data_IF_699473234820
#
_entry.id   IF_699473234820
#
_cell.length_a   1.000
_cell.length_b   1.000
_cell.length_c   1.000
_cell.angle_alpha   90.00
_cell.angle_beta   90.00
_cell.angle_gamma   90.00
#
_symmetry.space_group_name_H-M   'P 1'
#
loop_
_entity.id
_entity.type
_entity.pdbx_description
1 polymer ?
#
# COMPACT_ATOMS: atom_id res chain seq x y z
N UNK A 1 80.71 -16.47 16.10
CA UNK A 1 81.29 -14.83 15.76
C UNK A 1 81.28 -15.24 13.73
N UNK A 2 79.87 -14.88 13.62
CA UNK A 2 80.06 -14.56 11.98
C UNK A 2 78.99 -13.68 10.96
N UNK A 3 79.72 -12.70 9.99
CA UNK A 3 78.69 -11.97 9.18
C UNK A 3 77.32 -11.82 8.97
N UNK A 4 77.22 -10.26 8.69
CA UNK A 4 76.41 -9.50 7.99
C UNK A 4 76.19 -8.10 8.39
N UNK A 5 76.83 -7.31 7.16
CA UNK A 5 76.73 -6.93 5.80
C UNK A 5 75.61 -5.62 5.58
N UNK A 6 75.60 -4.49 5.51
CA UNK A 6 75.09 -3.45 4.34
C UNK A 6 73.76 -3.51 3.62
N UNK A 7 73.64 -2.41 2.91
CA UNK A 7 73.39 -0.72 3.40
C UNK A 7 72.58 -0.36 2.17
N UNK A 8 71.89 1.07 2.18
CA UNK A 8 71.19 1.22 1.24
C UNK A 8 70.84 3.02 1.54
N UNK A 9 71.13 3.66 0.28
CA UNK A 9 70.30 5.21 0.69
C UNK A 9 69.52 5.95 -0.46
N UNK A 10 68.99 7.15 -0.80
CA UNK A 10 68.76 8.38 -0.19
C UNK A 10 67.18 8.67 -0.16
N UNK A 11 66.54 9.71 -0.63
CA UNK A 11 67.06 10.58 -1.38
C UNK A 11 65.53 11.37 -2.03
N UNK A 12 65.37 12.56 -1.82
CA UNK A 12 64.11 12.92 -2.58
C UNK A 12 64.42 14.68 -2.92
N UNK A 13 63.81 15.20 -4.27
CA UNK A 13 63.53 16.69 -4.72
C UNK A 13 62.38 16.73 -6.04
N UNK A 14 61.77 18.08 -5.76
CA UNK A 14 61.94 18.59 -6.51
C UNK A 14 60.48 19.84 -6.39
N UNK A 15 59.95 20.79 -7.40
CA UNK A 15 59.00 21.66 -6.73
C UNK A 15 58.37 22.17 -8.37
N UNK A 16 56.81 22.73 -8.02
CA UNK A 16 56.56 24.06 -8.79
C UNK A 16 55.74 24.01 -10.39
N UNK A 17 55.13 24.43 -11.06
CA UNK A 17 53.83 25.66 -10.32
C UNK A 17 52.85 25.47 -10.99
N UNK A 18 51.68 26.72 -10.66
CA UNK A 18 50.46 27.04 -11.11
C UNK A 18 50.98 27.73 -12.32
N UNK A 19 49.58 27.94 -13.17
CA UNK A 19 49.15 29.44 -13.95
C UNK A 19 47.39 29.08 -13.61
N UNK A 20 46.97 30.58 -13.99
CA UNK A 20 45.49 30.73 -13.88
C UNK A 20 44.76 31.46 -15.01
N UNK A 21 43.55 31.62 -14.83
CA UNK A 21 43.21 33.01 -15.66
C UNK A 21 41.73 32.53 -16.33
N UNK A 22 40.87 33.85 -16.45
CA UNK A 22 39.36 34.06 -17.27
C UNK A 22 38.52 33.70 -16.87
N UNK A 23 37.49 35.00 -16.68
CA UNK A 23 35.99 35.24 -15.95
C UNK A 23 35.65 35.14 -18.03
N UNK A 24 34.74 34.20 -18.58
CA UNK A 24 33.81 34.26 -19.48
C UNK A 24 32.41 34.24 -18.93
N UNK A 25 31.13 35.15 -19.83
CA UNK A 25 30.12 35.47 -19.62
C UNK A 25 29.58 35.44 -21.00
N UNK A 26 28.23 34.98 -21.34
CA UNK A 26 27.70 35.01 -22.49
C UNK A 26 26.41 34.65 -22.64
N UNK A 27 25.22 35.51 -21.99
CA UNK A 27 23.77 35.60 -22.78
C UNK A 27 22.79 34.26 -23.19
N UNK A 28 21.74 33.96 -22.97
CA UNK A 28 20.72 33.53 -23.35
C UNK A 28 20.33 33.70 -24.29
N UNK A 29 20.24 32.63 -25.75
CA UNK A 29 19.25 33.56 -27.20
C UNK A 29 17.73 33.21 -26.19
N UNK A 30 16.97 34.09 -26.87
CA UNK A 30 15.35 33.74 -26.71
C UNK A 30 14.92 33.79 -28.08
N UNK A 31 13.78 32.88 -28.28
CA UNK A 31 12.76 32.78 -29.06
C UNK A 31 13.00 33.09 -30.95
N UNK A 32 12.00 32.27 -31.35
CA UNK A 32 11.33 32.56 -31.95
C UNK A 32 9.77 31.75 -33.09
N UNK A 33 9.04 32.23 -33.59
CA UNK A 33 8.08 31.40 -34.01
C UNK A 33 8.53 31.09 -35.34
N UNK A 34 7.22 30.16 -36.01
CA UNK A 34 6.09 30.96 -35.65
C UNK A 34 5.21 29.88 -37.32
N UNK A 35 4.52 29.49 -36.99
CA UNK A 35 3.59 28.31 -37.77
C UNK A 35 2.00 28.57 -37.70
N UNK A 36 1.24 28.59 -37.86
CA UNK A 36 -0.57 28.22 -38.12
C UNK A 36 -0.57 26.82 -39.51
N UNK A 37 -1.57 26.11 -38.54
CA UNK A 37 -2.69 25.83 -39.50
C UNK A 37 -3.70 25.42 -38.73
N UNK A 38 -5.27 25.43 -39.78
CA UNK A 38 -6.27 25.27 -39.30
C UNK A 38 -6.94 23.63 -39.17
N UNK A 39 -8.00 23.15 -39.18
CA UNK A 39 -8.77 21.73 -39.34
C UNK A 39 -8.20 20.64 -39.10
N UNK A 40 -8.63 19.76 -38.30
CA UNK A 40 -10.06 19.58 -38.20
C UNK A 40 -10.72 18.96 -36.74
N UNK A 41 -12.31 18.55 -36.90
CA UNK A 41 -12.87 18.01 -35.85
C UNK A 41 -13.72 17.29 -36.00
N UNK A 42 -13.34 15.72 -36.02
CA UNK A 42 -14.44 14.65 -35.88
C UNK A 42 -15.38 14.54 -35.29
N UNK A 43 -16.64 14.33 -35.53
CA UNK A 43 -18.27 14.76 -35.31
C UNK A 43 -18.40 13.14 -34.85
N UNK A 44 -18.91 13.23 -33.37
CA UNK A 44 -19.67 11.60 -33.23
C UNK A 44 -19.37 10.85 -31.53
N UNK A 45 -19.90 10.44 -31.19
CA UNK A 45 -21.23 9.54 -31.41
C UNK A 45 -22.05 10.71 -30.14
N UNK A 46 -23.96 10.45 -30.57
CA UNK A 46 -24.91 11.13 -29.92
C UNK A 46 -25.26 10.60 -28.60
N UNK A 47 -25.88 11.37 -27.50
CA UNK A 47 -26.61 10.90 -26.64
C UNK A 47 -27.83 9.80 -26.55
N UNK A 48 -28.01 9.02 -25.69
CA UNK A 48 -29.21 8.47 -25.62
C UNK A 48 -29.64 9.46 -24.17
N UNK A 49 -30.79 10.12 -24.21
CA UNK A 49 -31.50 10.14 -23.16
C UNK A 49 -32.75 9.35 -22.91
N UNK A 50 -33.55 9.12 -22.01
CA UNK A 50 -35.19 8.90 -22.19
C UNK A 50 -35.52 9.29 -20.75
N UNK A 51 -36.72 9.94 -21.38
CA UNK A 51 -37.77 10.75 -20.92
C UNK A 51 -38.18 10.11 -19.15
N UNK A 52 -38.43 10.48 -17.52
CA UNK A 52 -38.87 11.62 -17.40
C UNK A 52 -40.46 11.10 -17.36
N UNK A 53 -41.51 10.56 -16.48
CA UNK A 53 -42.71 10.28 -16.47
C UNK A 53 -42.63 10.22 -14.55
N UNK A 54 -42.94 11.51 -13.90
CA UNK A 54 -43.65 11.44 -12.56
C UNK A 54 -44.81 11.50 -12.46
N UNK A 55 -45.17 10.39 -11.11
CA UNK A 55 -46.50 11.21 -10.23
C UNK A 55 -46.39 11.62 -8.76
N UNK A 56 -47.37 12.52 -8.15
CA UNK A 56 -46.94 13.01 -6.95
C UNK A 56 -48.37 13.07 -5.93
N UNK A 57 -48.12 12.11 -5.40
CA UNK A 57 -49.91 11.53 -4.71
C UNK A 57 -48.74 11.87 -3.37
N UNK A 58 -49.05 12.66 -2.66
CA UNK A 58 -48.96 13.13 -0.93
C UNK A 58 -50.65 12.71 -0.54
N UNK A 59 -51.02 11.58 0.37
CA UNK A 59 -52.12 12.06 1.52
C UNK A 59 -51.38 11.56 2.98
N UNK A 60 -51.54 12.29 3.89
CA UNK A 60 -51.49 11.48 5.23
C UNK A 60 -53.23 11.12 5.66
N UNK A 61 -53.01 9.94 6.36
CA UNK A 61 -54.51 10.06 7.63
C UNK A 61 -53.94 9.09 8.36
N UNK A 62 -54.60 9.08 9.75
CA UNK A 62 -54.69 8.19 10.63
C UNK A 62 -55.68 7.05 10.88
N UNK A 63 -55.38 5.94 11.41
CA UNK A 63 -56.08 5.52 12.76
C UNK A 63 -55.39 3.48 13.12
N UNK A 64 -55.84 3.54 14.52
CA UNK A 64 -55.37 1.89 14.71
C UNK A 64 -56.98 0.86 14.71
N UNK A 65 -56.21 -0.29 14.79
CA UNK A 65 -57.35 -1.00 15.84
C UNK A 65 -56.46 -2.48 15.59
N UNK A 66 -56.58 -3.18 16.60
CA UNK A 66 -55.79 -4.99 16.78
C UNK A 66 -56.61 -5.69 16.20
N UNK A 67 -56.39 -7.04 16.24
CA UNK A 67 -57.23 -7.92 15.34
C UNK A 67 -56.17 -9.31 15.54
N UNK A 68 -56.12 -10.55 16.39
CA UNK A 68 -55.71 -11.33 16.50
C UNK A 68 -56.81 -12.66 16.09
N UNK A 69 -55.93 -13.97 15.96
CA UNK A 69 -56.66 -15.13 15.73
C UNK A 69 -57.19 -15.95 14.47
N UNK A 70 -55.67 -16.80 14.67
CA UNK A 70 -55.92 -18.02 14.03
C UNK A 70 -56.23 -19.02 12.99
N UNK A 71 -55.62 -20.42 12.54
CA UNK A 71 -55.85 -20.38 11.04
C UNK A 71 -57.05 -21.88 11.16
N UNK A 72 -57.47 -22.00 9.77
CA UNK A 72 -58.28 -23.34 9.82
C UNK A 72 -57.30 -24.13 8.42
N UNK A 73 -57.62 -25.61 8.75
CA UNK A 73 -56.64 -26.67 7.78
C UNK A 73 -56.94 -27.00 6.92
N UNK A 74 -56.11 -27.07 5.99
CA UNK A 74 -56.52 -28.16 4.94
C UNK A 74 -57.45 -27.80 3.47
N UNK A 75 -57.22 -28.84 2.47
CA UNK A 75 -56.44 -29.33 1.69
C UNK A 75 -56.88 -29.99 0.20
N UNK A 76 -55.39 -29.62 -0.23
CA UNK A 76 -55.81 -30.55 -1.81
C UNK A 76 -53.98 -30.90 -1.99
N UNK A 77 -54.06 -32.23 -2.48
CA UNK A 77 -52.43 -32.52 -3.21
C UNK A 77 -52.39 -32.68 -4.71
N UNK A 78 -51.12 -33.21 -5.05
CA UNK A 78 -50.49 -33.33 -5.84
C UNK A 78 -49.53 -32.16 -6.73
N UNK A 79 -48.17 -32.49 -6.90
CA UNK A 79 -47.79 -34.00 -7.12
C UNK A 79 -46.15 -33.86 -6.58
N UNK A 80 -45.62 -34.94 -6.26
CA UNK A 80 -44.10 -34.94 -6.01
C UNK A 80 -43.46 -35.18 -7.17
N UNK A 81 -42.08 -34.59 -7.18
CA UNK A 81 -40.75 -34.76 -8.00
C UNK A 81 -39.60 -34.90 -7.21
N UNK A 82 -39.02 -35.50 -6.75
CA UNK A 82 -37.87 -36.73 -6.18
C UNK A 82 -36.84 -35.85 -6.86
N UNK A 83 -35.96 -34.99 -6.36
CA UNK A 83 -34.46 -34.72 -6.67
C UNK A 83 -34.01 -34.74 -5.79
N UNK A 84 -32.90 -36.03 -5.21
CA UNK A 84 -32.09 -36.09 -4.19
C UNK A 84 -30.76 -35.00 -4.26
N UNK A 85 -30.82 -33.53 -3.57
CA UNK A 85 -29.74 -33.31 -3.18
C UNK A 85 -29.80 -32.56 -1.69
N UNK A 86 -29.67 -33.50 -1.01
CA UNK A 86 -29.24 -32.92 0.62
C UNK A 86 -28.14 -32.24 0.68
N UNK A 87 -27.96 -31.28 0.66
CA UNK A 87 -26.98 -30.59 0.69
C UNK A 87 -26.62 -29.92 1.88
N UNK A 88 -26.75 -30.34 2.72
CA UNK A 88 -26.47 -30.17 4.07
C UNK A 88 -26.39 -28.31 4.54
N UNK A 89 -26.89 -27.31 5.02
CA UNK A 89 -26.07 -25.87 4.71
C UNK A 89 -25.04 -25.72 5.41
N UNK A 90 -24.47 -25.04 4.14
CA UNK A 90 -23.03 -24.88 4.50
C UNK A 90 -22.05 -24.54 5.82
N UNK A 91 -21.91 -25.55 6.69
CA UNK A 91 -21.04 -25.53 8.03
C UNK A 91 -20.57 -23.83 7.93
N UNK A 92 -20.93 -23.11 8.74
CA UNK A 92 -20.39 -21.71 8.72
C UNK A 92 -19.05 -21.69 9.03
N UNK A 93 -17.81 -21.77 8.34
CA UNK A 93 -16.61 -22.14 8.67
C UNK A 93 -16.38 -20.79 9.58
N UNK A 94 -15.64 -21.61 11.09
CA UNK A 94 -15.37 -20.59 11.82
C UNK A 94 -14.11 -20.34 11.72
N UNK A 95 -14.35 -18.81 11.47
CA UNK A 95 -13.00 -17.74 11.28
C UNK A 95 -11.94 -18.01 12.59
N UNK A 96 -11.10 -18.68 12.25
CA UNK A 96 -10.03 -18.86 13.34
C UNK A 96 -9.34 -17.45 13.38
N UNK A 97 -10.81 -16.32 14.42
CA UNK A 97 -9.88 -14.92 14.83
C UNK A 97 -8.44 -15.57 15.88
N UNK A 98 -7.86 -14.70 16.04
CA UNK A 98 -6.69 -14.39 17.19
C UNK A 98 -7.56 -14.62 18.46
N UNK A 99 -7.13 -15.31 19.35
CA UNK A 99 -7.37 -16.10 20.37
C UNK A 99 -8.24 -14.48 21.35
N UNK A 100 -9.19 -14.76 21.61
CA UNK A 100 -9.82 -13.78 22.49
C UNK A 100 -9.77 -14.17 23.88
N UNK A 101 -9.78 -12.85 24.98
CA UNK A 101 -9.29 -13.19 26.26
C UNK A 101 -10.84 -13.21 26.62
N UNK A 102 -10.35 -13.32 28.64
CA UNK A 102 -11.96 -13.25 28.84
C UNK A 102 -13.01 -12.43 29.02
N UNK A 103 -12.81 -11.26 28.82
CA UNK A 103 -13.58 -9.62 28.68
C UNK A 103 -14.10 -9.85 27.34
N UNK A 104 -13.77 -11.02 26.08
CA UNK A 104 -13.94 -11.16 24.85
C UNK A 104 -13.24 -10.39 23.91
N UNK A 105 -12.28 -9.72 24.22
CA UNK A 105 -11.47 -8.53 23.27
C UNK A 105 -10.57 -9.87 22.96
N UNK A 106 -9.97 -9.40 21.38
CA UNK A 106 -8.73 -9.82 21.10
C UNK A 106 -7.59 -8.62 21.05
N UNK A 107 -6.10 -8.85 21.61
CA UNK A 107 -5.29 -7.79 21.33
C UNK A 107 -5.45 -7.45 20.18
N UNK A 108 -4.93 -5.90 20.77
CA UNK A 108 -4.77 -5.07 19.61
C UNK A 108 -6.19 -4.24 19.34
N UNK A 109 -7.61 -4.92 19.86
CA UNK A 109 -8.63 -4.49 19.73
C UNK A 109 -8.59 -3.14 20.53
N UNK A 110 -9.65 -1.68 19.87
CA UNK A 110 -9.91 -0.90 20.56
C UNK A 110 -10.61 -1.49 22.06
N UNK A 111 -10.38 -1.12 23.44
CA UNK A 111 -10.97 -0.66 24.63
C UNK A 111 -11.68 0.29 24.95
N UNK A 112 -11.00 1.52 24.85
CA UNK A 112 -11.34 3.09 24.83
C UNK A 112 -10.88 4.04 24.27
N UNK A 113 -11.52 5.12 23.74
CA UNK A 113 -11.14 6.13 22.90
C UNK A 113 -11.40 7.65 23.64
N UNK A 114 -10.41 8.45 24.52
CA UNK A 114 -10.57 9.42 24.99
C UNK A 114 -10.41 10.53 24.29
N UNK A 115 -11.13 12.06 24.00
CA UNK A 115 -10.81 13.20 22.60
C UNK A 115 -11.18 14.27 23.53
N UNK A 116 -9.90 15.03 23.59
CA UNK A 116 -10.04 16.21 23.99
C UNK A 116 -9.89 17.45 23.33
N UNK A 117 -10.95 18.21 22.69
CA UNK A 117 -10.36 19.81 22.49
C UNK A 117 -10.01 19.31 20.88
N UNK A 118 -10.62 18.09 20.40
CA UNK A 118 -10.52 17.45 18.92
C UNK A 118 -11.91 17.67 17.64
N UNK A 119 -11.18 18.84 16.98
CA UNK A 119 -12.26 19.08 15.91
C UNK A 119 -13.94 19.75 16.72
N UNK A 120 -14.55 18.81 16.64
CA UNK A 120 -15.96 19.24 17.33
C UNK A 120 -15.94 19.16 18.97
N UNK A 121 -15.12 17.77 19.12
CA UNK A 121 -15.41 17.52 20.23
C UNK A 121 -14.68 18.26 21.85
N UNK A 122 -15.20 18.65 22.81
CA UNK A 122 -14.52 19.42 24.12
C UNK A 122 -13.88 18.38 24.87
N UNK A 123 -14.51 17.71 25.41
CA UNK A 123 -14.41 15.98 25.74
C UNK A 123 -15.23 15.00 25.69
N UNK A 124 -14.70 13.97 25.50
CA UNK A 124 -15.73 12.89 25.50
C UNK A 124 -14.68 11.69 25.06
N UNK A 125 -15.38 10.42 25.78
CA UNK A 125 -14.86 9.06 25.89
C UNK A 125 -16.14 7.90 25.38
N UNK A 126 -14.94 7.12 24.88
CA UNK A 126 -15.97 5.87 24.12
C UNK A 126 -15.52 4.52 24.81
N UNK A 127 -16.05 3.91 25.15
CA UNK A 127 -16.18 2.63 25.38
C UNK A 127 -16.60 1.12 24.16
N UNK A 128 -16.11 1.05 23.34
CA UNK A 128 -16.13 0.12 22.52
C UNK A 128 -16.14 -1.37 22.88
N UNK A 129 -17.12 -2.13 22.74
CA UNK A 129 -17.65 -3.11 22.76
C UNK A 129 -16.68 -4.36 22.29
N UNK A 130 -16.05 -5.68 22.29
CA UNK A 130 -15.56 -6.34 21.71
C UNK A 130 -15.60 -7.33 20.24
N UNK A 131 -16.44 -6.49 19.29
CA UNK A 131 -17.42 -7.10 18.70
C UNK A 131 -17.73 -5.90 17.51
N UNK A 132 -18.54 -5.95 16.61
CA UNK A 132 -19.82 -4.85 16.19
C UNK A 132 -19.52 -3.42 17.19
N UNK A 133 -19.15 -2.53 16.21
CA UNK A 133 -19.62 -0.98 16.89
C UNK A 133 -20.28 -0.67 15.93
N UNK A 134 -21.45 0.53 16.30
CA UNK A 134 -22.20 1.10 15.51
C UNK A 134 -21.95 2.69 16.15
N UNK A 135 -21.53 3.48 15.57
CA UNK A 135 -21.43 4.79 15.49
C UNK A 135 -22.66 5.62 14.93
N UNK A 136 -23.47 6.52 15.42
CA UNK A 136 -24.84 6.82 14.70
C UNK A 136 -25.08 8.34 15.38
N UNK A 137 -25.56 8.99 14.64
CA UNK A 137 -25.93 11.12 14.52
C UNK A 137 -26.09 11.60 13.32
N UNK A 138 -26.28 12.70 13.23
CA UNK A 138 -26.54 13.93 11.98
C UNK A 138 -25.32 14.28 11.58
N UNK A 139 -25.47 14.85 10.76
CA UNK A 139 -24.01 15.33 9.91
C UNK A 139 -23.51 16.37 10.64
N UNK A 140 -22.53 16.80 10.36
CA UNK A 140 -21.62 17.32 11.52
C UNK A 140 -21.18 17.09 12.51
N UNK A 141 -21.84 16.19 13.22
CA UNK A 141 -21.68 15.73 14.88
C UNK A 141 -20.06 15.01 14.74
N UNK A 142 -19.49 15.32 14.05
CA UNK A 142 -18.53 14.47 14.33
C UNK A 142 -17.81 13.08 14.18
N UNK A 143 -18.82 12.19 13.95
CA UNK A 143 -19.12 10.84 13.60
C UNK A 143 -17.25 10.58 12.90
N UNK A 144 -16.81 11.11 11.37
CA UNK A 144 -16.02 11.06 11.18
C UNK A 144 -14.60 11.44 11.35
N UNK A 145 -14.21 11.98 12.35
CA UNK A 145 -13.34 13.03 13.18
C UNK A 145 -13.34 11.64 13.90
N UNK A 146 -14.07 10.53 14.52
CA UNK A 146 -13.53 9.30 15.21
C UNK A 146 -12.53 8.71 14.75
N UNK A 147 -12.84 8.25 13.59
CA UNK A 147 -12.12 7.81 12.77
C UNK A 147 -10.50 8.42 12.17
N UNK A 148 -10.63 9.86 12.16
CA UNK A 148 -9.45 10.64 12.13
C UNK A 148 -8.81 10.98 13.44
N UNK A 149 -9.25 10.41 14.34
CA UNK A 149 -8.54 10.59 15.62
C UNK A 149 -8.10 8.92 16.04
N UNK A 150 -8.42 7.56 15.73
CA UNK A 150 -8.42 6.66 15.60
C UNK A 150 -6.70 6.88 14.89
N UNK A 151 -6.66 6.96 13.65
CA UNK A 151 -5.23 7.02 12.24
C UNK A 151 -4.01 8.28 13.16
N UNK A 152 -4.77 9.20 13.78
CA UNK A 152 -4.00 10.07 14.49
C UNK A 152 -3.28 9.58 15.82
N UNK A 153 -3.92 9.34 16.52
CA UNK A 153 -4.16 8.58 18.23
C UNK A 153 -2.67 7.90 18.12
N UNK A 154 -3.20 6.55 16.93
CA UNK A 154 -1.90 5.66 16.47
C UNK A 154 -0.91 5.58 16.19
N UNK A 155 -0.40 6.55 15.59
CA UNK A 155 0.63 7.52 14.95
C UNK A 155 0.36 7.22 13.91
N UNK A 156 -0.29 7.17 12.86
CA UNK A 156 -0.43 6.87 11.10
C UNK A 156 -0.42 8.58 10.96
N UNK A 157 -0.31 8.36 9.25
CA UNK A 157 -0.04 9.97 8.49
C UNK A 157 -1.67 10.52 8.31
N UNK A 158 -1.37 12.15 8.60
CA UNK A 158 -2.68 13.02 8.36
C UNK A 158 -2.77 12.24 6.56
N UNK A 159 -2.25 11.75 5.65
CA UNK A 159 -2.73 11.81 4.30
C UNK A 159 -2.87 10.23 4.18
N UNK A 160 -3.31 9.53 4.74
CA UNK A 160 -3.89 8.76 5.00
C UNK A 160 -5.64 8.58 5.19
N UNK A 161 -5.80 10.06 5.80
CA UNK A 161 -7.54 10.37 5.91
C UNK A 161 -7.62 11.34 4.47
N UNK A 162 -7.09 11.68 4.01
CA UNK A 162 -7.40 12.74 2.62
C UNK A 162 -7.97 13.98 2.67
N UNK A 163 -7.88 14.33 4.20
CA UNK A 163 -8.61 16.06 4.43
C UNK A 163 -7.91 16.95 4.68
N UNK A 164 -6.81 16.76 5.58
CA UNK A 164 -5.69 17.54 6.28
C UNK A 164 -4.52 17.10 6.60
N UNK A 165 -3.51 17.91 6.08
CA UNK A 165 -2.32 17.63 5.55
C UNK A 165 -1.34 17.93 7.29
N UNK A 166 -1.61 19.14 7.89
CA UNK A 166 -0.75 19.15 9.47
C UNK A 166 -2.07 18.63 10.42
N UNK A 167 -1.32 18.33 11.64
CA UNK A 167 -1.97 17.74 12.70
C UNK A 167 -2.44 19.07 13.70
N UNK A 168 -2.43 20.35 13.96
CA UNK A 168 -2.77 21.30 14.39
C UNK A 168 -4.07 21.45 14.38
N UNK A 169 -4.63 21.08 12.30
CA UNK A 169 -5.88 21.67 11.77
C UNK A 169 -6.90 20.79 12.62
N UNK A 170 -6.43 19.46 13.47
CA UNK A 170 -7.48 18.54 14.41
C UNK A 170 -7.30 19.36 15.40
N UNK A 171 -6.99 20.34 16.17
CA UNK A 171 -7.15 21.44 17.51
C UNK A 171 -8.31 21.73 17.28
N UNK A 172 -9.59 21.84 18.19
CA UNK A 172 -10.36 22.36 17.93
C UNK A 172 -10.62 23.98 18.03
N UNK A 173 -11.33 24.42 17.41
CA UNK A 173 -11.26 25.81 17.35
C UNK A 173 -11.02 26.87 18.67
N UNK A 174 -10.74 28.13 18.69
CA UNK A 174 -10.24 28.61 19.86
C UNK A 174 -9.72 27.92 21.13
N UNK A 175 -9.35 26.45 21.17
CA UNK A 175 -8.47 26.20 21.91
C UNK A 175 -6.71 26.01 21.47
N UNK A 176 -5.71 25.74 22.27
CA UNK A 176 -4.83 25.83 22.32
C UNK A 176 -4.09 24.65 21.96
N UNK A 177 -4.52 23.92 22.57
CA UNK A 177 -4.07 21.98 22.81
C UNK A 177 -5.22 21.35 22.90
N UNK A 178 -5.01 19.74 22.00
CA UNK A 178 -6.01 18.65 22.96
C UNK A 178 -5.52 17.46 22.85
N UNK A 179 -5.98 16.54 22.87
CA UNK A 179 -4.82 15.25 22.98
C UNK A 179 -6.05 14.29 22.43
N UNK A 180 -5.47 12.71 22.04
CA UNK A 180 -6.19 11.63 21.37
C UNK A 180 -5.48 10.41 22.63
N UNK A 181 -6.44 10.14 23.68
CA UNK A 181 -5.98 8.82 23.80
C UNK A 181 -6.75 7.65 23.64
N UNK A 182 -5.87 6.50 23.23
CA UNK A 182 -6.50 5.31 22.75
C UNK A 182 -5.92 4.34 23.71
N UNK A 183 -6.89 3.21 24.03
CA UNK A 183 -6.38 2.02 24.78
C UNK A 183 -6.76 0.80 23.97
N UNK A 184 -5.24 0.16 23.63
CA UNK A 184 -5.54 -0.93 22.84
C UNK A 184 -5.51 -2.48 23.72
N UNK A 185 -6.14 -3.48 23.80
CA UNK A 185 -6.34 -4.50 24.20
C UNK A 185 -4.74 -5.48 24.10
N UNK A 186 -3.72 -5.34 25.48
CA UNK A 186 -3.10 -6.38 25.75
C UNK A 186 -3.30 -7.61 24.99
N UNK A 187 -2.36 -8.53 24.70
CA UNK A 187 -1.98 -9.75 24.43
C UNK A 187 -2.48 -10.62 26.19
N UNK A 188 -2.73 -11.51 26.16
CA UNK A 188 -3.37 -12.41 27.34
C UNK A 188 -2.29 -12.54 28.56
N UNK A 189 -3.16 -11.92 29.31
CA UNK A 189 -1.98 -11.45 30.33
C UNK A 189 -0.78 -10.50 30.49
N UNK A 190 -1.11 -9.84 29.70
CA UNK A 190 0.04 -8.55 29.09
C UNK A 190 -0.59 -7.15 29.56
N UNK A 191 -0.73 -6.32 30.25
CA UNK A 191 -1.45 -5.38 30.32
C UNK A 191 -1.79 -4.22 29.21
N UNK A 192 -2.81 -3.40 29.35
CA UNK A 192 -3.42 -2.95 27.97
C UNK A 192 -2.43 -1.53 27.73
N UNK A 193 -2.47 -1.60 26.27
CA UNK A 193 -1.67 -0.55 26.02
C UNK A 193 -2.16 1.15 25.73
N UNK A 194 -2.01 2.00 26.41
CA UNK A 194 -2.82 3.30 26.25
C UNK A 194 -2.06 4.03 25.93
N UNK A 195 -2.06 4.29 24.50
CA UNK A 195 -1.24 5.91 23.41
C UNK A 195 -2.01 7.51 23.64
N UNK A 196 -1.44 7.68 24.66
CA UNK A 196 -1.93 9.41 24.45
C UNK A 196 -1.03 10.29 23.40
N UNK A 197 -2.01 11.29 22.51
CA UNK A 197 -1.20 12.02 21.88
C UNK A 197 -1.33 13.23 21.81
N UNK A 198 -0.64 14.12 22.34
CA UNK A 198 -0.85 15.65 22.91
C UNK A 198 -0.94 16.87 21.52
N UNK A 199 -1.10 17.27 20.62
CA UNK A 199 -1.83 18.18 19.83
C UNK A 199 -1.84 19.69 20.21
N UNK A 200 -0.99 20.63 19.44
CA UNK A 200 -1.09 21.98 19.88
C UNK A 200 -1.28 22.85 18.41
N UNK A 201 -2.16 23.50 18.54
CA UNK A 201 -2.77 24.48 17.38
C UNK A 201 -1.48 25.34 17.00
N UNK A 202 -0.71 26.00 17.40
CA UNK A 202 0.46 26.34 17.04
C UNK A 202 1.49 25.83 16.66
N UNK A 203 1.60 24.61 16.69
CA UNK A 203 3.02 23.99 16.13
C UNK A 203 2.80 22.81 15.01
N UNK A 204 3.56 22.18 14.73
CA UNK A 204 3.35 21.08 13.47
C UNK A 204 4.03 20.05 14.21
N UNK A 205 4.48 20.33 15.58
CA UNK A 205 4.91 18.43 16.45
C UNK A 205 3.88 18.44 17.42
N UNK A 206 3.69 17.22 17.29
CA UNK A 206 3.09 16.54 18.73
C UNK A 206 3.81 15.49 19.71
N UNK A 207 3.64 15.46 20.76
CA UNK A 207 4.05 15.09 21.93
C UNK A 207 3.45 13.58 22.15
N UNK A 208 3.95 12.31 22.48
CA UNK A 208 3.71 11.06 22.89
C UNK A 208 3.80 10.51 24.15
N UNK A 209 2.92 9.78 24.76
CA UNK A 209 3.03 9.04 25.72
C UNK A 209 2.10 8.16 25.61
N UNK A 210 3.25 6.37 26.01
CA UNK A 210 3.20 5.09 26.81
C UNK A 210 2.58 4.77 27.51
N UNK A 211 1.76 4.70 28.14
CA UNK A 211 0.97 4.13 29.62
C UNK A 211 1.52 5.10 30.56
N UNK A 212 1.12 6.52 30.21
CA UNK A 212 1.37 7.47 31.07
C UNK A 212 3.06 8.27 30.93
N UNK A 213 4.09 7.60 29.96
CA UNK A 213 5.35 7.89 30.16
C UNK A 213 5.70 8.68 28.99
N UNK A 214 6.70 9.34 28.59
CA UNK A 214 6.64 9.99 27.69
C UNK A 214 7.37 8.78 26.50
N UNK A 215 7.44 9.18 25.19
CA UNK A 215 7.49 7.80 24.33
C UNK A 215 7.93 9.14 22.78
N UNK A 216 8.73 8.30 21.58
CA UNK A 216 8.87 8.74 20.47
C UNK A 216 7.55 7.97 19.78
N UNK A 217 7.29 8.68 18.47
CA UNK A 217 6.42 8.13 17.20
C UNK A 217 6.89 6.67 17.28
N UNK A 218 8.15 6.49 16.85
CA UNK A 218 8.72 5.14 16.92
C UNK A 218 8.49 3.88 17.54
N UNK A 219 8.37 4.39 18.67
CA UNK A 219 7.88 3.25 19.86
C UNK A 219 6.75 3.07 20.06
N UNK A 220 5.63 3.67 19.18
CA UNK A 220 4.72 4.06 19.44
C UNK A 220 4.23 3.39 18.40
N UNK A 221 4.74 3.54 16.81
CA UNK A 221 4.58 2.72 15.66
C UNK A 221 5.23 0.66 15.97
N UNK A 222 6.13 0.96 16.91
CA UNK A 222 6.36 -0.56 17.02
C UNK A 222 5.27 -1.37 18.13
N UNK A 223 5.12 -0.88 18.90
CA UNK A 223 4.06 -1.48 19.69
C UNK A 223 2.41 -1.53 19.11
N UNK A 224 2.73 -0.83 18.37
CA UNK A 224 1.23 -0.88 17.51
C UNK A 224 1.47 -1.92 16.42
N UNK A 225 2.37 -2.19 16.21
CA UNK A 225 2.87 -3.32 14.70
C UNK A 225 2.94 -4.32 15.70
N UNK A 226 3.80 -4.56 16.74
CA UNK A 226 3.45 -5.63 17.99
C UNK A 226 2.04 -6.55 18.05
N UNK A 227 1.01 -5.53 17.57
CA UNK A 227 -0.80 -5.73 18.26
C UNK A 227 -1.25 -6.13 16.72
N UNK A 228 -0.45 -6.18 15.35
CA UNK A 228 -0.77 -6.05 14.27
C UNK A 228 -2.23 -5.06 13.93
N UNK A 229 -1.98 -3.86 14.21
CA UNK A 229 -3.26 -3.06 14.10
C UNK A 229 -2.59 -2.17 13.05
N UNK A 230 -3.36 -2.35 11.99
CA UNK A 230 -3.11 -1.79 10.82
C UNK A 230 -3.86 -0.95 10.27
N UNK A 231 -3.94 0.63 10.39
CA UNK A 231 -4.74 1.97 10.03
C UNK A 231 -4.39 2.60 8.58
N UNK A 232 -2.89 1.83 8.34
CA UNK A 232 -2.53 2.47 6.95
C UNK A 232 -3.47 1.44 5.62
N UNK A 233 -3.41 0.38 6.14
CA UNK A 233 -4.19 -0.26 4.93
C UNK A 233 -5.36 0.33 5.06
N UNK A 234 -6.18 0.26 3.48
CA UNK A 234 -7.02 0.39 3.15
C UNK A 234 -8.78 -0.80 3.47
N UNK A 235 -8.33 -1.98 3.13
CA UNK A 235 -8.85 -2.74 3.46
C UNK A 235 -9.45 -3.32 5.18
N UNK A 236 -8.89 -2.98 6.48
CA UNK A 236 -8.64 -2.93 7.69
C UNK A 236 -9.40 -1.73 8.02
N UNK A 237 -8.71 -0.58 7.42
CA UNK A 237 -9.31 0.75 8.19
C UNK A 237 -9.66 1.99 7.05
N UNK A 238 -10.96 2.12 6.32
CA UNK A 238 -11.56 2.83 4.74
C UNK A 238 -12.12 3.90 4.99
N UNK A 239 -11.31 5.42 5.09
CA UNK A 239 -11.81 6.14 5.74
C UNK A 239 -12.51 7.11 4.48
N UNK A 240 -13.80 7.77 5.02
CA UNK A 240 -14.63 8.51 4.15
C UNK A 240 -14.26 8.90 2.88
N UNK A 241 -12.71 9.71 2.91
CA UNK A 241 -12.48 10.04 1.85
C UNK A 241 -11.32 9.63 0.84
N UNK A 242 -11.46 8.38 1.06
CA UNK A 242 -10.94 7.20 0.30
C UNK A 242 -11.26 6.38 0.28
N UNK A 243 -12.65 6.24 0.30
CA UNK A 243 -13.68 5.16 -0.45
C UNK A 243 -13.40 4.93 -2.44
N UNK A 244 -12.96 6.10 -2.94
CA UNK A 244 -13.34 6.08 -4.34
C UNK A 244 -11.52 5.67 -4.79
N UNK A 245 -10.80 5.94 -3.53
CA UNK A 245 -9.42 5.59 -3.82
C UNK A 245 -9.42 3.73 -3.83
N UNK A 246 -9.99 3.27 -2.65
CA UNK A 246 -10.22 2.34 -3.14
C UNK A 246 -10.89 1.05 -4.02
N UNK A 247 -11.91 1.88 -4.24
CA UNK A 247 -12.53 1.72 -5.90
C UNK A 247 -11.96 1.46 -6.99
N UNK A 248 -10.79 2.52 -6.87
CA UNK A 248 -9.82 2.59 -8.38
C UNK A 248 -8.51 1.71 -8.11
N UNK A 249 -8.36 0.69 -6.89
CA UNK A 249 -7.08 -0.20 -6.56
C UNK A 249 -7.52 -1.23 -8.18
N UNK A 250 -5.84 -1.27 -8.33
CA UNK A 250 -6.06 -2.67 -9.53
C UNK A 250 -6.33 -3.70 -8.77
N UNK A 251 -7.10 -5.06 -9.02
CA UNK A 251 -6.88 -6.87 -8.40
C UNK A 251 -5.48 -7.07 -8.11
N UNK A 252 -4.13 -6.45 -8.09
CA UNK A 252 -2.49 -6.85 -7.93
C UNK A 252 -2.52 -5.97 -6.56
N UNK A 253 -2.97 -5.04 -6.77
CA UNK A 253 -2.99 -4.33 -5.20
C UNK A 253 -3.55 -4.35 -4.17
N UNK A 254 -5.29 -4.59 -4.71
CA UNK A 254 -6.14 -5.60 -4.01
C UNK A 254 -5.76 -6.75 -3.47
N UNK A 255 -5.01 -7.13 -4.27
CA UNK A 255 -4.36 -8.61 -2.96
C UNK A 255 -3.24 -8.57 -2.32
N UNK A 256 -2.65 -7.31 -2.50
CA UNK A 256 -1.41 -7.18 -1.89
C UNK A 256 -2.02 -6.39 -0.38
N UNK A 257 -2.93 -5.82 -0.68
CA UNK A 257 -3.37 -4.94 1.02
C UNK A 257 -4.32 -5.70 1.37
N UNK A 258 -4.61 -7.23 0.79
CA UNK A 258 -5.46 -8.21 1.54
C UNK A 258 -4.80 -9.00 1.91
N UNK A 259 -3.63 -9.31 1.48
CA UNK A 259 -2.71 -10.22 2.31
C UNK A 259 -2.09 -9.99 3.21
N UNK A 260 -2.04 -8.52 3.38
CA UNK A 260 -1.36 -7.36 4.16
C UNK A 260 -2.27 -7.29 5.53
N UNK A 261 -3.34 -7.14 5.53
CA UNK A 261 -4.74 -6.98 6.15
C UNK A 261 -4.96 -8.84 7.05
N UNK A 262 -5.04 -9.80 6.06
CA UNK A 262 -5.46 -10.82 6.49
C UNK A 262 -5.38 -11.91 5.90
N UNK A 263 -4.25 -11.97 5.48
CA UNK A 263 -2.86 -13.17 5.75
C UNK A 263 -2.06 -13.59 6.54
N UNK A 264 -1.19 -14.60 6.87
CA UNK A 264 -0.27 -14.38 7.42
C UNK A 264 1.16 -13.73 7.42
N UNK A 265 1.35 -13.17 8.85
CA UNK A 265 2.81 -12.06 8.80
C UNK A 265 3.77 -12.19 7.59
N UNK A 266 4.29 -13.40 6.94
CA UNK A 266 5.23 -14.04 5.82
C UNK A 266 4.63 -13.71 4.64
N UNK A 267 3.75 -14.23 4.61
CA UNK A 267 2.86 -14.05 2.78
C UNK A 267 3.34 -13.10 2.43
N UNK A 268 2.97 -12.08 3.16
CA UNK A 268 3.44 -10.71 2.01
C UNK A 268 5.47 -11.08 1.36
N UNK A 269 6.06 -11.34 2.78
CA UNK A 269 7.63 -11.28 2.22
C UNK A 269 7.81 -12.47 1.31
N UNK A 270 6.92 -13.52 1.64
CA UNK A 270 6.70 -14.89 0.09
C UNK A 270 6.37 -14.21 -0.88
N UNK A 271 5.39 -13.59 -1.15
CA UNK A 271 5.03 -12.74 -2.30
C UNK A 271 5.95 -11.57 -2.80
N UNK A 272 6.94 -11.41 -1.96
CA UNK A 272 8.06 -9.95 -2.39
C UNK A 272 8.83 -10.50 -3.19
N UNK A 273 9.53 -12.28 -2.34
CA UNK A 273 10.61 -12.68 -2.42
C UNK A 273 10.25 -13.71 -4.09
N UNK A 274 8.90 -14.18 -4.38
CA UNK A 274 8.28 -14.71 -5.88
C UNK A 274 8.36 -13.56 -6.48
N UNK A 275 8.01 -12.04 -6.32
CA UNK A 275 8.33 -10.99 -7.33
C UNK A 275 10.03 -11.07 -7.90
N UNK A 276 10.44 -11.07 -6.61
CA UNK A 276 12.09 -10.65 -7.16
C UNK A 276 12.85 -11.87 -7.81
N UNK A 277 12.17 -13.28 -7.22
CA UNK A 277 12.85 -14.65 -8.18
C UNK A 277 12.25 -14.38 -9.36
N UNK A 278 11.36 -13.76 -9.78
CA UNK A 278 10.84 -13.79 -10.92
C UNK A 278 11.10 -12.63 -12.08
N UNK A 279 11.45 -11.55 -11.43
CA UNK A 279 12.44 -10.83 -12.07
C UNK A 279 13.49 -11.11 -12.76
N UNK A 280 14.34 -11.77 -11.72
CA UNK A 280 15.67 -12.61 -11.60
C UNK A 280 15.50 -13.80 -12.86
N UNK A 281 14.64 -15.07 -12.59
CA UNK A 281 14.58 -15.27 -13.58
C UNK A 281 14.25 -15.19 -15.06
N UNK A 282 13.19 -13.90 -15.11
CA UNK A 282 13.05 -13.47 -16.70
C UNK A 282 14.47 -12.66 -16.99
N UNK A 283 15.36 -11.74 -16.22
CA UNK A 283 16.71 -11.59 -16.61
C UNK A 283 17.01 -12.76 -16.85
N UNK A 284 17.48 -13.61 -16.21
CA UNK A 284 18.83 -14.98 -16.78
C UNK A 284 17.91 -15.38 -18.12
N UNK A 285 16.45 -15.40 -18.24
CA UNK A 285 16.13 -15.78 -19.86
C UNK A 285 16.82 -15.05 -20.51
N UNK A 286 16.52 -13.85 -20.48
CA UNK A 286 16.84 -13.59 -21.63
C UNK A 286 18.34 -13.01 -22.22
N UNK A 287 19.06 -13.28 -20.76
CA UNK A 287 20.45 -13.22 -20.68
C UNK A 287 21.09 -14.90 -21.84
N UNK A 288 20.28 -15.69 -21.69
CA UNK A 288 20.38 -17.12 -22.75
C UNK A 288 20.29 -16.66 -23.28
N UNK A 289 18.82 -16.16 -24.14
CA UNK A 289 18.54 -16.27 -25.21
C UNK A 289 19.50 -15.24 -26.23
N UNK A 290 20.31 -13.77 -25.89
CA UNK A 290 21.31 -13.17 -26.19
C UNK A 290 22.71 -13.92 -26.29
N UNK A 291 23.03 -14.72 -25.29
CA UNK A 291 24.21 -15.63 -25.42
C UNK A 291 24.07 -16.81 -26.46
N UNK A 292 22.67 -17.30 -26.23
CA UNK A 292 22.67 -18.21 -27.33
C UNK A 292 22.60 -17.77 -29.01
N UNK A 293 21.97 -16.82 -28.98
CA UNK A 293 22.00 -16.60 -30.41
C UNK A 293 22.92 -15.59 -31.22
N UNK A 294 23.91 -15.00 -29.91
CA UNK A 294 25.62 -14.67 -30.24
C UNK A 294 26.28 -16.26 -30.69
N UNK A 295 26.10 -17.25 -29.93
CA UNK A 295 27.16 -18.45 -29.86
C UNK A 295 26.43 -18.95 -31.39
N UNK A 296 25.15 -19.09 -31.79
CA UNK A 296 24.68 -19.80 -32.99
C UNK A 296 25.76 -18.79 -34.16
N UNK A 297 25.80 -17.28 -33.98
CA UNK A 297 25.80 -16.18 -34.85
C UNK A 297 27.58 -16.82 -35.31
N UNK A 298 28.32 -16.86 -33.94
CA UNK A 298 29.87 -17.15 -33.73
C UNK A 298 30.36 -18.53 -34.23
N UNK A 299 29.26 -19.77 -34.03
CA UNK A 299 29.39 -20.70 -34.98
C UNK A 299 29.22 -20.60 -36.25
N UNK A 300 28.22 -20.18 -36.87
CA UNK A 300 27.79 -19.72 -38.52
C UNK A 300 29.30 -19.26 -39.09
N UNK A 301 29.89 -18.52 -38.05
CA UNK A 301 31.25 -17.92 -38.71
C UNK A 301 32.06 -18.49 -38.79
N UNK A 302 32.26 -19.73 -37.94
CA UNK A 302 33.42 -20.34 -37.89
C UNK A 302 33.52 -21.22 -38.54
N UNK A 303 32.67 -21.92 -38.55
CA UNK A 303 31.98 -22.63 -39.96
C UNK A 303 32.44 -22.08 -41.27
N UNK A 304 31.97 -20.86 -41.37
CA UNK A 304 32.84 -20.21 -42.65
C UNK A 304 34.06 -20.12 -43.07
N UNK A 305 34.96 -19.44 -42.05
CA UNK A 305 36.43 -19.24 -41.72
C UNK A 305 36.85 -20.91 -42.21
N UNK A 306 36.60 -22.11 -41.48
CA UNK A 306 37.00 -23.46 -41.38
C UNK A 306 37.06 -23.95 -43.44
N UNK A 307 35.71 -23.64 -43.95
CA UNK A 307 36.01 -23.85 -45.39
C UNK A 307 36.34 -23.23 -46.15
N UNK A 308 36.87 -21.67 -45.62
CA UNK A 308 38.10 -20.47 -46.19
C UNK A 308 39.52 -21.32 -46.04
N UNK A 309 40.17 -21.35 -44.87
CA UNK A 309 41.23 -22.20 -44.68
C UNK A 309 41.34 -23.54 -45.25
N UNK A 310 40.47 -24.41 -45.06
CA UNK A 310 40.95 -25.52 -46.43
C UNK A 310 40.57 -25.73 -47.33
N UNK A 311 40.18 -24.80 -48.12
CA UNK A 311 40.15 -24.23 -49.54
C UNK A 311 41.68 -23.69 -49.42
N UNK A 312 42.63 -23.05 -48.75
CA UNK A 312 43.89 -22.15 -48.61
C UNK A 312 44.54 -23.62 -48.65
N UNK A 313 44.82 -24.57 -47.45
CA UNK A 313 45.51 -25.72 -47.49
C UNK A 313 45.34 -26.70 -48.78
N UNK A 314 44.44 -26.77 -49.51
CA UNK A 314 43.80 -27.53 -50.47
C UNK A 314 44.94 -26.95 -51.78
N UNK A 315 44.59 -25.38 -52.33
CA UNK A 315 46.00 -24.90 -52.84
C UNK A 315 47.14 -24.86 -52.70
N UNK A 316 47.73 -24.80 -51.56
CA UNK A 316 48.90 -24.96 -51.05
C UNK A 316 49.21 -25.92 -51.38
N UNK A 317 48.60 -27.28 -51.17
CA UNK A 317 49.36 -28.31 -51.77
C UNK A 317 49.44 -28.98 -52.82
N UNK A 318 48.45 -28.22 -53.86
CA UNK A 318 48.37 -28.08 -55.06
C UNK A 318 49.62 -27.19 -55.73
N UNK A 319 49.67 -26.07 -55.43
CA UNK A 319 50.95 -25.10 -55.48
C UNK A 319 52.40 -25.92 -55.13
N UNK A 320 52.36 -26.96 -54.10
CA UNK A 320 53.46 -27.05 -53.65
C UNK A 320 54.03 -28.67 -54.87
N UNK A 321 52.84 -29.47 -55.07
CA UNK A 321 52.44 -30.36 -55.90
C UNK A 321 53.21 -30.07 -57.43
N UNK A 322 52.79 -28.68 -57.50
CA UNK A 322 53.09 -28.00 -59.09
C UNK A 322 54.21 -27.64 -58.86
N UNK A 323 55.01 -27.25 -57.52
CA UNK A 323 56.57 -26.99 -57.60
C UNK A 323 57.70 -27.94 -57.53
N UNK A 324 56.96 -29.07 -57.63
CA UNK A 324 58.26 -30.03 -57.34
C UNK A 324 57.66 -31.24 -58.37
N UNK A 325 57.65 -30.67 -59.59
CA UNK A 325 57.90 -31.76 -61.11
C UNK A 325 58.66 -31.01 -62.20
#
# INVERSE_FOLDING_TARGET
MAKRVESSEDGDMNSSPEPARVKGGKTRPSGKGKARDEETSPRGAKRARVNDAGDSAHREDEDEDDGEVEPSEGADEEQAVDDDDDEAPPSRVRVKTLPRDVDGYIPGSIVRINLRNFVTYDAVEFCPGPYLNMILGPNGTGKSSIACAICLGLNWSPAILGRANDLNEFVKINTQEGHIEIELKGPAGEPNLVIRRNITSRAKSSTFTLNGKAATGGEVSAKVAKLNVQVGNLCSFLPQDKVSSFAAMSPVELLRETENAAGDERLKSWHDTLNDAGKELKLVSTTITEETTTMETMKTRNEGIQRDVQRYRERKKIEHEVDTI
#
